data_IF_390310379908
#
_entry.id   IF_390310379908
#
_cell.length_a   1.000
_cell.length_b   1.000
_cell.length_c   1.000
_cell.angle_alpha   90.00
_cell.angle_beta   90.00
_cell.angle_gamma   90.00
#
_symmetry.space_group_name_H-M   'P 1'
#
loop_
_entity.id
_entity.type
_entity.pdbx_description
1 polymer ?
#
# COMPACT_ATOMS: atom_id res chain seq x y z
N UNK A 1 22.48 -12.85 -28.29
CA UNK A 1 21.59 -13.32 -27.56
C UNK A 1 22.42 -14.21 -26.53
N UNK A 2 21.72 -13.71 -25.37
CA UNK A 2 22.70 -14.71 -24.36
C UNK A 2 21.73 -15.70 -24.13
N UNK A 3 22.46 -17.28 -24.39
CA UNK A 3 21.36 -18.26 -24.14
C UNK A 3 20.81 -18.64 -22.86
N UNK A 4 19.55 -18.02 -22.77
CA UNK A 4 18.41 -18.26 -21.75
C UNK A 4 18.69 -19.91 -21.16
N UNK A 5 19.15 -21.07 -21.56
CA UNK A 5 19.55 -21.92 -21.30
C UNK A 5 20.47 -22.15 -20.13
N UNK A 6 21.06 -21.02 -20.15
CA UNK A 6 22.41 -20.90 -18.89
C UNK A 6 21.81 -20.17 -17.81
N UNK A 7 20.34 -19.84 -17.76
CA UNK A 7 19.80 -18.72 -16.95
C UNK A 7 19.25 -19.05 -16.06
N UNK A 8 19.76 -18.93 -14.53
CA UNK A 8 19.58 -19.21 -13.09
C UNK A 8 18.19 -19.47 -12.60
N UNK A 9 17.55 -18.12 -13.29
CA UNK A 9 15.98 -18.46 -12.94
C UNK A 9 15.17 -19.09 -14.01
N UNK A 10 15.55 -19.29 -15.18
CA UNK A 10 15.26 -20.37 -16.22
C UNK A 10 14.67 -21.89 -16.06
N UNK A 11 16.05 -21.89 -15.13
CA UNK A 11 16.09 -23.03 -14.53
C UNK A 11 15.46 -23.59 -13.61
N UNK A 12 15.21 -22.86 -12.17
CA UNK A 12 14.25 -22.91 -11.33
C UNK A 12 12.70 -22.98 -11.93
N UNK A 13 12.84 -22.63 -13.51
CA UNK A 13 11.26 -22.66 -13.60
C UNK A 13 10.74 -23.53 -14.39
N UNK A 14 11.91 -24.49 -14.41
CA UNK A 14 12.18 -26.06 -14.93
C UNK A 14 12.00 -25.80 -16.57
N UNK A 15 13.00 -25.01 -17.16
CA UNK A 15 13.22 -24.36 -17.87
C UNK A 15 11.93 -24.14 -18.45
N UNK A 16 10.48 -23.78 -18.36
CA UNK A 16 9.86 -23.29 -18.91
C UNK A 16 9.46 -22.02 -19.39
N UNK A 17 9.17 -21.16 -20.72
CA UNK A 17 9.79 -20.49 -21.21
C UNK A 17 8.61 -19.45 -21.17
N UNK A 18 7.08 -19.68 -20.63
CA UNK A 18 5.99 -19.10 -20.61
C UNK A 18 6.07 -18.28 -18.89
N UNK A 19 6.83 -19.54 -18.01
CA UNK A 19 6.40 -18.78 -17.40
C UNK A 19 7.99 -17.72 -16.82
N UNK A 20 9.31 -17.82 -17.14
CA UNK A 20 10.35 -16.96 -17.86
C UNK A 20 9.89 -15.83 -18.19
N UNK A 21 8.73 -15.44 -19.35
CA UNK A 21 8.31 -14.71 -20.03
C UNK A 21 7.17 -13.95 -19.15
N UNK A 22 6.91 -14.65 -18.11
CA UNK A 22 5.95 -14.05 -16.96
C UNK A 22 6.97 -13.36 -16.01
N UNK A 23 7.81 -14.45 -15.91
CA UNK A 23 8.76 -13.49 -14.32
C UNK A 23 9.52 -12.47 -15.28
N UNK A 24 10.03 -12.15 -16.47
CA UNK A 24 10.85 -10.82 -17.00
C UNK A 24 9.82 -9.90 -16.92
N UNK A 25 8.31 -10.22 -17.24
CA UNK A 25 7.30 -8.52 -16.87
C UNK A 25 7.70 -8.57 -16.15
N UNK A 26 7.24 -9.45 -14.81
CA UNK A 26 7.17 -8.63 -13.96
C UNK A 26 8.39 -8.05 -13.25
N UNK A 27 9.43 -8.87 -13.08
CA UNK A 27 10.60 -7.97 -12.77
C UNK A 27 10.99 -6.81 -13.32
N UNK A 28 10.61 -6.48 -14.70
CA UNK A 28 10.84 -5.16 -14.96
C UNK A 28 10.23 -4.10 -14.36
N UNK A 29 8.56 -4.34 -13.86
CA UNK A 29 8.06 -3.06 -13.10
C UNK A 29 8.39 -3.58 -11.97
N UNK A 30 8.60 -4.43 -11.40
CA UNK A 30 8.63 -4.58 -10.03
C UNK A 30 10.51 -3.94 -9.81
N UNK A 31 11.51 -4.03 -10.85
CA UNK A 31 12.53 -3.01 -10.46
C UNK A 31 12.59 -1.69 -10.66
N UNK A 32 11.92 -1.06 -10.77
CA UNK A 32 11.55 0.46 -11.01
C UNK A 32 10.27 0.70 -9.62
N UNK A 33 9.59 0.01 -9.09
CA UNK A 33 9.37 0.32 -7.94
C UNK A 33 9.69 0.92 -6.95
N UNK A 34 9.45 1.72 -5.80
CA UNK A 34 9.91 2.10 -4.83
C UNK A 34 8.95 2.92 -4.29
N UNK A 35 8.95 2.20 -2.84
CA UNK A 35 7.94 1.97 -2.00
C UNK A 35 8.10 3.09 -0.88
N UNK A 36 7.02 3.72 -0.47
CA UNK A 36 6.47 4.32 0.92
C UNK A 36 5.44 4.03 1.52
N UNK A 37 5.90 3.39 2.99
CA UNK A 37 4.66 3.83 3.56
C UNK A 37 3.71 4.86 4.18
N UNK A 38 3.10 5.38 4.43
CA UNK A 38 2.37 6.30 4.85
C UNK A 38 0.70 6.07 5.98
N UNK A 39 1.19 6.50 7.19
CA UNK A 39 0.18 6.31 8.22
C UNK A 39 -0.35 7.84 7.93
N UNK A 40 -2.18 7.76 7.41
CA UNK A 40 -2.67 8.79 6.96
C UNK A 40 -3.70 9.58 8.11
N UNK A 41 -4.24 8.70 8.66
CA UNK A 41 -5.01 9.15 10.03
C UNK A 41 -4.33 8.10 11.30
N UNK A 42 -4.88 8.74 12.31
CA UNK A 42 -4.69 7.94 14.00
C UNK A 42 -6.20 7.62 14.10
N UNK A 43 -6.81 7.79 13.28
CA UNK A 43 -8.54 7.24 13.62
C UNK A 43 -8.77 5.69 13.12
N UNK A 44 -9.22 4.77 13.88
CA UNK A 44 -9.93 3.93 13.67
C UNK A 44 -11.23 3.47 13.72
N UNK A 45 -12.02 3.00 13.27
CA UNK A 45 -13.49 2.07 13.55
C UNK A 45 -13.64 1.09 14.72
N UNK A 46 -12.52 0.72 14.72
CA UNK A 46 -11.95 -0.71 15.66
C UNK A 46 -11.08 -0.40 16.41
N UNK A 47 -10.98 -1.76 17.24
CA UNK A 47 -9.53 -1.72 18.34
C UNK A 47 -9.48 -3.28 17.96
N UNK A 48 -8.78 -3.49 17.33
CA UNK A 48 -7.96 -4.66 17.48
C UNK A 48 -7.09 -4.96 19.06
N UNK A 49 -7.18 -6.38 19.71
CA UNK A 49 -6.31 -6.48 19.86
C UNK A 49 -5.09 -6.82 19.00
N UNK A 50 -3.69 -7.07 19.90
CA UNK A 50 -2.59 -6.87 18.99
C UNK A 50 -2.86 -5.67 17.98
N UNK A 51 -3.49 -4.62 17.83
CA UNK A 51 -3.47 -3.47 17.30
C UNK A 51 -1.72 -3.04 17.79
N UNK A 52 -0.47 -2.52 17.43
CA UNK A 52 1.03 -2.25 17.26
C UNK A 52 0.70 -0.96 17.29
N UNK A 53 -0.56 0.25 16.86
CA UNK A 53 -0.55 1.60 17.31
C UNK A 53 -1.70 1.42 18.24
N UNK A 54 -2.09 0.92 18.52
CA UNK A 54 -3.17 1.21 20.02
C UNK A 54 -2.76 0.63 21.30
N UNK A 55 -2.11 -0.50 20.71
CA UNK A 55 -1.07 -1.07 22.33
C UNK A 55 0.00 -0.17 23.12
N UNK A 56 0.70 0.62 21.91
CA UNK A 56 2.04 1.09 22.50
C UNK A 56 1.60 2.96 22.49
N UNK A 57 0.16 3.28 22.59
CA UNK A 57 -0.08 4.70 22.69
C UNK A 57 0.36 5.47 21.46
N UNK A 58 0.82 4.85 20.37
CA UNK A 58 1.01 5.65 19.13
C UNK A 58 0.22 6.54 18.77
N UNK A 59 -1.32 6.37 19.11
CA UNK A 59 -2.46 7.18 19.09
C UNK A 59 -2.60 8.47 20.03
N UNK A 60 -1.90 8.60 20.98
CA UNK A 60 -1.88 9.50 22.07
C UNK A 60 -0.79 10.59 21.85
N UNK A 61 0.71 10.05 20.86
CA UNK A 61 1.62 10.41 20.83
C UNK A 61 1.61 11.30 19.38
N UNK A 62 0.89 10.89 18.35
CA UNK A 62 1.28 11.22 17.09
C UNK A 62 -0.79 11.87 16.41
N UNK A 63 -0.25 13.00 15.80
CA UNK A 63 -1.04 14.15 15.24
C UNK A 63 -1.26 13.84 13.83
N UNK A 64 -2.70 13.39 13.27
CA UNK A 64 -2.79 13.78 12.12
C UNK A 64 -2.58 15.10 11.58
N UNK A 65 -1.64 14.59 10.03
CA UNK A 65 -1.43 15.84 9.47
C UNK A 65 -2.69 16.30 8.03
N UNK A 66 -3.94 17.47 8.64
CA UNK A 66 -5.28 17.38 7.96
C UNK A 66 -5.27 17.71 6.85
N UNK A 67 -4.48 19.25 6.86
CA UNK A 67 -4.49 20.42 5.99
C UNK A 67 -3.77 19.44 4.88
N UNK A 68 -4.63 19.45 3.42
CA UNK A 68 -4.88 18.80 2.61
C UNK A 68 -3.46 19.81 1.46
N UNK A 69 -3.25 20.76 1.51
CA UNK A 69 -2.33 21.84 1.14
C UNK A 69 -0.64 21.13 1.35
N UNK A 70 -0.70 20.96 3.21
CA UNK A 70 0.47 20.20 3.53
C UNK A 70 0.53 18.69 3.13
N UNK A 71 -0.07 18.08 3.37
CA UNK A 71 -0.09 16.76 2.34
C UNK A 71 0.26 16.63 1.55
N UNK A 72 -0.22 17.73 0.26
CA UNK A 72 0.06 17.77 -1.37
C UNK A 72 1.57 18.06 -1.17
N UNK A 73 2.41 19.12 -0.70
CA UNK A 73 3.52 19.13 -0.92
C UNK A 73 4.17 18.44 -0.44
N UNK A 74 4.01 17.69 0.66
CA UNK A 74 4.92 16.24 1.65
C UNK A 74 4.68 15.49 0.08
N UNK A 75 3.69 14.96 -0.49
CA UNK A 75 3.58 14.12 -1.39
C UNK A 75 4.34 14.58 -2.86
N UNK A 76 4.30 15.86 -2.85
CA UNK A 76 5.31 15.85 -4.44
C UNK A 76 6.72 16.01 -4.01
N UNK A 77 7.16 16.63 -2.57
CA UNK A 77 8.42 16.36 -2.32
C UNK A 77 9.18 14.62 -2.33
N UNK A 78 7.76 13.61 -1.57
CA UNK A 78 7.74 12.21 -2.27
C UNK A 78 8.52 11.52 -3.73
N UNK A 79 7.83 12.13 -4.43
CA UNK A 79 8.23 11.82 -5.69
C UNK A 79 9.40 12.45 -6.13
N UNK A 80 10.13 13.57 -5.26
CA UNK A 80 11.29 13.93 -6.11
C UNK A 80 12.33 13.36 -5.23
N UNK A 81 11.87 12.69 -4.41
CA UNK A 81 12.54 11.66 -3.76
C UNK A 81 13.08 10.14 -4.80
N UNK A 82 12.33 10.05 -5.60
CA UNK A 82 11.86 8.89 -7.00
C UNK A 82 10.63 7.93 -5.88
N UNK A 83 10.34 7.87 -4.95
CA UNK A 83 8.98 7.17 -4.33
C UNK A 83 8.40 7.47 -5.40
N UNK A 84 7.32 6.23 -5.91
CA UNK A 84 6.14 6.17 -7.04
C UNK A 84 5.40 5.09 -6.68
N UNK A 85 5.48 4.64 -5.41
CA UNK A 85 4.53 3.81 -4.64
C UNK A 85 4.36 4.02 -3.38
N UNK A 86 2.69 4.33 -3.24
CA UNK A 86 2.43 4.75 -2.07
C UNK A 86 1.53 2.76 -1.07
N UNK A 87 2.21 2.78 0.02
CA UNK A 87 1.97 1.78 1.00
C UNK A 87 0.39 2.44 1.99
N UNK A 88 -0.30 2.98 1.90
CA UNK A 88 -1.17 3.58 2.88
C UNK A 88 -1.94 2.83 3.90
N UNK A 89 -1.44 3.09 4.66
CA UNK A 89 -1.70 2.64 6.48
C UNK A 89 -2.61 3.32 6.85
N UNK A 90 -2.54 3.28 8.14
CA UNK A 90 -3.27 4.31 9.67
C UNK A 90 -4.48 4.22 9.78
N UNK A 91 -5.02 4.27 11.16
CA UNK A 91 -6.13 3.56 12.08
C UNK A 91 -6.83 2.80 10.96
N UNK A 92 -7.95 3.67 10.37
CA UNK A 92 -8.84 2.83 9.08
C UNK A 92 -8.50 4.20 7.90
N UNK A 93 -7.81 3.81 6.88
CA UNK A 93 -7.77 4.32 5.59
C UNK A 93 -9.00 5.23 5.16
N UNK A 94 -9.79 4.51 5.06
CA UNK A 94 -11.62 4.54 4.34
C UNK A 94 -12.34 5.89 5.25
N UNK A 95 -11.70 5.96 6.24
CA UNK A 95 -12.43 7.28 7.01
C UNK A 95 -11.65 8.49 6.52
N UNK A 96 -10.92 8.61 5.60
CA UNK A 96 -10.38 9.71 5.24
C UNK A 96 -10.42 9.96 3.37
N UNK A 97 -11.62 9.54 2.83
CA UNK A 97 -11.19 9.55 1.36
C UNK A 97 -10.63 10.55 0.41
N UNK A 98 -11.07 11.72 1.07
CA UNK A 98 -10.82 13.19 0.66
C UNK A 98 -8.65 13.12 0.86
N UNK A 99 -8.01 12.40 1.65
CA UNK A 99 -6.59 12.27 1.72
C UNK A 99 -5.94 11.48 0.53
N UNK A 100 -6.81 10.16 0.37
CA UNK A 100 -6.63 8.99 -0.42
C UNK A 100 -6.43 9.93 -1.73
N UNK A 101 -7.47 10.89 -1.86
CA UNK A 101 -7.51 11.47 -3.55
C UNK A 101 -5.94 11.83 -3.55
N UNK A 102 -5.80 12.43 -2.71
CA UNK A 102 -4.38 13.37 -3.01
C UNK A 102 -3.35 12.31 -3.45
N UNK A 103 -2.90 11.06 -2.80
CA UNK A 103 -2.02 9.70 -3.34
C UNK A 103 -2.92 9.64 -5.07
N UNK A 104 -3.96 9.15 -5.17
CA UNK A 104 -4.23 9.27 -6.81
C UNK A 104 -4.00 9.98 -7.35
N UNK A 105 -4.14 11.44 -7.48
CA UNK A 105 -3.05 12.37 -7.98
C UNK A 105 -2.18 12.25 -8.31
N UNK A 106 -1.07 11.79 -7.40
CA UNK A 106 0.79 12.03 -7.21
C UNK A 106 1.30 10.84 -7.54
N UNK A 107 0.67 10.03 -6.97
CA UNK A 107 1.57 8.04 -7.30
C UNK A 107 1.13 7.55 -7.73
N UNK A 108 2.10 6.97 -8.29
CA UNK A 108 1.86 6.11 -9.49
C UNK A 108 1.33 4.67 -9.17
N UNK A 109 1.92 4.30 -8.20
CA UNK A 109 1.13 2.65 -7.78
C UNK A 109 0.10 3.27 -6.47
N UNK A 110 -0.58 2.62 -5.90
CA UNK A 110 -1.61 3.04 -4.61
C UNK A 110 -1.71 1.56 -4.43
N UNK A 111 -1.75 1.17 -2.92
CA UNK A 111 -2.20 0.27 -2.22
C UNK A 111 -2.57 0.69 -0.63
N UNK A 112 -3.79 0.47 -0.65
CA UNK A 112 -4.60 0.37 0.71
C UNK A 112 -3.91 -0.77 1.74
N UNK A 113 -3.95 -0.58 3.08
CA UNK A 113 -4.23 -1.63 4.36
C UNK A 113 -5.47 -1.12 4.95
N UNK A 114 -6.71 -2.06 4.97
CA UNK A 114 -8.06 -1.81 5.46
C UNK A 114 -8.42 -2.58 6.14
N UNK A 115 -9.77 -2.92 7.20
CA UNK A 115 -10.04 -3.63 7.93
C UNK A 115 -11.29 -3.79 7.24
N UNK A 116 -11.83 -3.27 5.82
CA UNK A 116 -12.97 -3.37 4.93
C UNK A 116 -14.16 -3.24 5.60
N UNK A 117 -14.08 -2.95 6.79
CA UNK A 117 -15.55 -2.67 7.42
C UNK A 117 -16.63 -1.14 6.33
N UNK A 118 -15.20 -0.13 5.98
CA UNK A 118 -16.10 0.54 5.14
C UNK A 118 -15.11 0.52 4.09
N UNK A 119 -16.57 0.68 3.18
CA UNK A 119 -15.64 0.61 1.17
C UNK A 119 -14.95 1.42 0.70
N UNK A 120 -14.20 1.44 0.45
CA UNK A 120 -13.06 2.69 -0.45
C UNK A 120 -14.43 2.81 -1.71
N UNK A 121 -14.48 4.37 -2.24
CA UNK A 121 -15.27 4.11 -3.52
C UNK A 121 -14.80 4.07 -4.43
N UNK A 122 -15.78 3.43 -5.54
CA UNK A 122 -14.91 2.97 -7.07
C UNK A 122 -14.43 4.35 -7.42
N UNK A 123 -15.33 5.38 -7.45
CA UNK A 123 -14.55 6.41 -8.27
C UNK A 123 -13.96 7.10 -7.90
N UNK A 124 -12.64 7.60 -8.82
CA UNK A 124 -11.54 7.98 -7.97
C UNK A 124 -10.65 7.49 -7.59
N UNK A 125 -10.87 5.90 -7.18
CA UNK A 125 -9.88 4.50 -6.93
C UNK A 125 -9.68 3.53 -7.57
N UNK A 126 -9.88 3.73 -8.74
CA UNK A 126 -10.06 2.05 -9.86
C UNK A 126 -8.74 1.53 -9.72
N UNK A 127 -7.83 2.36 -9.39
CA UNK A 127 -6.07 1.67 -9.63
C UNK A 127 -5.49 1.17 -8.49
N UNK A 128 -6.45 1.30 -7.41
CA UNK A 128 -5.82 1.13 -5.69
C UNK A 128 -5.37 -0.41 -5.81
N UNK A 129 -4.41 -0.84 -5.18
CA UNK A 129 -4.75 -2.27 -4.87
C UNK A 129 -5.34 -2.19 -3.24
N UNK A 130 -6.58 -2.99 -3.21
CA UNK A 130 -6.93 -3.71 -1.84
C UNK A 130 -6.42 -4.22 -0.93
N UNK A 131 -5.72 -4.29 0.03
CA UNK A 131 -5.17 -5.50 1.52
C UNK A 131 -6.11 -5.09 2.63
N UNK A 132 -7.22 -6.02 2.55
CA UNK A 132 -8.13 -6.45 3.73
C UNK A 132 -7.09 -7.59 4.82
N UNK A 133 -7.35 -6.53 6.43
CA UNK A 133 -7.01 -7.06 7.06
C UNK A 133 -7.59 -8.12 8.01
N UNK A 134 -8.21 -9.64 7.48
CA UNK A 134 -9.50 -10.16 8.16
C UNK A 134 -8.45 -11.31 9.37
N UNK A 135 -8.87 -10.55 10.19
CA UNK A 135 -8.44 -12.10 11.47
C UNK A 135 -9.82 -13.16 11.48
N UNK A 136 -9.10 -14.33 11.84
CA UNK A 136 -10.24 -15.31 11.73
C UNK A 136 -10.89 -15.98 13.13
N UNK A 137 -11.47 -15.05 13.68
CA UNK A 137 -12.56 -15.52 14.65
C UNK A 137 -13.66 -14.71 15.09
N UNK A 138 -14.85 -14.83 15.84
CA UNK A 138 -15.72 -13.90 16.41
C UNK A 138 -15.69 -12.64 17.29
N UNK A 139 -16.24 -11.98 17.18
CA UNK A 139 -16.35 -10.24 17.47
C UNK A 139 -15.06 -9.74 17.61
N UNK A 140 -14.30 -9.79 16.76
CA UNK A 140 -12.75 -9.65 16.53
C UNK A 140 -11.62 -10.13 17.48
N UNK A 141 -12.26 -10.88 18.09
CA UNK A 141 -11.20 -12.37 18.85
C UNK A 141 -10.79 -12.17 20.32
N UNK A 142 -12.02 -11.68 21.16
CA UNK A 142 -11.61 -11.85 22.46
C UNK A 142 -11.36 -11.04 23.37
#
# INVERSE_FOLDING_TARGET
MKDVTKNAIFKRLNGDFEYYARYQRIKQISSRVRVSEYLITTACNIRCKGCWFFEYDFDKRTKDLSKKDEIKKFLISERNRGINTSLIIGGEPTLHPKRLELFAEIMEFNSISTNGLKALPKEGFKDFSVLISLFGGGSLDD
#
